data_IF_337854079406
#
_entry.id   IF_337854079406
#
_cell.length_a   1.000
_cell.length_b   1.000
_cell.length_c   1.000
_cell.angle_alpha   90.00
_cell.angle_beta   90.00
_cell.angle_gamma   90.00
#
_symmetry.space_group_name_H-M   'P 1'
#
loop_
_entity.id
_entity.type
_entity.pdbx_description
1 polymer ?
#
# COMPACT_ATOMS: atom_id res chain seq x y z
N UNK A 1 1.27 -25.30 10.13
CA UNK A 1 0.84 -24.56 8.37
C UNK A 1 0.62 -22.71 8.60
N UNK A 2 1.46 -22.28 8.74
CA UNK A 2 0.65 -20.37 8.75
C UNK A 2 -0.65 -20.65 7.53
N UNK A 3 -1.38 -19.97 7.94
CA UNK A 3 -2.50 -19.71 6.58
C UNK A 3 -2.29 -18.54 5.99
N UNK A 4 -2.24 -17.98 4.76
CA UNK A 4 -1.69 -16.41 4.27
C UNK A 4 -3.00 -16.28 4.68
N UNK A 5 -2.08 -14.64 5.42
CA UNK A 5 -3.62 -13.43 5.78
C UNK A 5 -4.18 -13.17 4.41
N UNK A 6 -3.80 -13.26 3.05
CA UNK A 6 -4.63 -12.67 1.94
C UNK A 6 -4.25 -13.82 0.77
N UNK A 7 -5.62 -14.40 0.54
CA UNK A 7 -5.54 -14.84 -0.87
C UNK A 7 -5.63 -14.14 -2.14
N UNK A 8 -5.17 -13.97 -3.25
CA UNK A 8 -5.81 -13.62 -4.38
C UNK A 8 -6.36 -14.42 -5.37
N UNK A 9 -7.69 -14.35 -5.88
CA UNK A 9 -8.41 -15.43 -6.49
C UNK A 9 -8.64 -14.53 -7.57
N UNK A 10 -9.01 -15.51 -8.90
CA UNK A 10 -9.89 -15.60 -10.26
C UNK A 10 -11.40 -15.15 -10.06
N UNK A 11 -11.60 -14.68 -11.28
CA UNK A 11 -13.11 -14.16 -11.27
C UNK A 11 -13.93 -16.07 -11.36
N UNK A 12 -13.42 -17.11 -11.27
CA UNK A 12 -14.12 -17.98 -10.78
C UNK A 12 -13.67 -18.57 -9.77
N UNK A 13 -12.98 -17.68 -8.86
CA UNK A 13 -12.89 -17.95 -6.94
C UNK A 13 -12.08 -18.72 -7.05
N UNK A 14 -11.07 -19.50 -8.16
CA UNK A 14 -9.87 -20.59 -7.73
C UNK A 14 -8.73 -19.76 -7.25
N UNK A 15 -7.51 -19.87 -6.31
CA UNK A 15 -6.63 -19.49 -5.66
C UNK A 15 -5.50 -19.04 -6.33
N UNK A 16 -5.48 -18.17 -6.75
CA UNK A 16 -4.45 -17.85 -8.11
C UNK A 16 -2.29 -17.57 -7.07
N UNK A 17 -2.78 -16.65 -5.87
CA UNK A 17 -1.61 -16.45 -4.86
C UNK A 17 -2.08 -16.58 -3.57
N UNK A 18 -0.89 -17.16 -2.53
CA UNK A 18 0.40 -17.34 -2.67
C UNK A 18 0.87 -17.94 -3.94
N UNK A 19 1.75 -17.98 -4.60
CA UNK A 19 2.53 -18.77 -5.29
C UNK A 19 3.56 -18.52 -5.33
N UNK A 20 5.04 -19.27 -5.53
CA UNK A 20 6.35 -18.64 -6.33
C UNK A 20 6.16 -18.25 -7.53
N UNK A 21 5.27 -18.87 -8.33
CA UNK A 21 5.16 -18.38 -9.62
C UNK A 21 3.62 -18.39 -9.75
N UNK A 22 3.02 -16.94 -10.27
CA UNK A 22 1.91 -16.24 -10.09
C UNK A 22 1.35 -16.45 -12.09
N UNK A 23 0.36 -16.99 -12.48
CA UNK A 23 0.38 -17.21 -13.49
C UNK A 23 -0.99 -16.08 -13.94
N UNK A 24 -0.56 -14.87 -14.02
CA UNK A 24 -1.66 -13.51 -14.01
C UNK A 24 -2.35 -13.62 -15.67
N UNK A 25 -3.59 -13.64 -15.83
CA UNK A 25 -4.13 -13.59 -16.70
C UNK A 25 -3.65 -12.28 -17.33
N UNK A 26 -2.99 -12.61 -18.66
CA UNK A 26 -3.00 -12.09 -19.37
C UNK A 26 -3.62 -10.82 -20.26
N UNK A 27 -5.26 -11.20 -20.53
CA UNK A 27 -6.42 -10.32 -20.68
C UNK A 27 -6.80 -9.84 -19.68
N UNK A 28 -6.47 -8.88 -19.28
CA UNK A 28 -7.14 -7.67 -18.04
C UNK A 28 -8.02 -6.97 -19.41
N UNK A 29 -9.12 -6.81 -18.89
CA UNK A 29 -9.92 -5.65 -19.40
C UNK A 29 -9.37 -4.08 -18.51
N UNK A 30 -9.86 -3.17 -19.36
CA UNK A 30 -8.67 -1.87 -19.01
C UNK A 30 -9.81 -1.17 -17.57
N UNK A 31 -9.30 -0.93 -16.99
CA UNK A 31 -10.04 -0.29 -15.90
C UNK A 31 -11.51 0.32 -16.23
N UNK A 32 -12.03 0.19 -15.48
CA UNK A 32 -13.46 0.45 -15.19
C UNK A 32 -13.78 2.18 -15.00
N UNK A 33 -14.55 2.48 -15.70
CA UNK A 33 -14.93 4.03 -15.85
C UNK A 33 -14.72 5.01 -14.34
N UNK A 34 -15.35 4.08 -13.12
CA UNK A 34 -15.13 4.43 -11.99
C UNK A 34 -13.57 4.60 -11.31
N UNK A 35 -13.29 3.65 -11.79
CA UNK A 35 -11.46 3.71 -11.28
C UNK A 35 -11.02 4.49 -11.74
N UNK A 36 -11.14 5.13 -12.60
CA UNK A 36 -10.68 6.22 -13.70
C UNK A 36 -11.03 7.61 -13.16
N UNK A 37 -12.05 7.72 -12.72
CA UNK A 37 -12.49 8.62 -11.72
C UNK A 37 -11.67 9.22 -10.52
N UNK A 38 -11.17 8.10 -10.19
CA UNK A 38 -10.71 8.14 -8.72
C UNK A 38 -8.85 8.35 -9.38
N UNK A 39 -8.72 8.03 -9.86
CA UNK A 39 -6.88 8.48 -10.82
C UNK A 39 -6.88 9.90 -11.33
N UNK A 40 -8.17 10.16 -12.07
CA UNK A 40 -7.85 11.76 -12.27
C UNK A 40 -7.92 12.76 -10.82
N UNK A 41 -8.42 12.39 -10.13
CA UNK A 41 -8.27 13.36 -8.79
C UNK A 41 -6.70 13.22 -8.22
N UNK A 42 -6.61 11.83 -8.27
CA UNK A 42 -4.82 11.96 -7.48
C UNK A 42 -4.20 13.33 -8.12
N UNK A 43 -2.85 13.45 -7.17
CA UNK A 43 -2.02 14.45 -6.96
C UNK A 43 -0.65 14.33 -6.24
N UNK A 44 -0.45 13.83 -5.41
CA UNK A 44 0.39 13.55 -4.53
C UNK A 44 1.00 11.89 -4.74
N UNK A 45 2.65 11.90 -4.49
CA UNK A 45 2.57 10.42 -5.16
C UNK A 45 2.78 9.30 -4.28
N UNK A 46 2.75 9.53 -2.50
CA UNK A 46 3.13 8.70 -1.67
C UNK A 46 2.32 9.24 -0.54
N UNK A 47 2.10 8.38 0.54
CA UNK A 47 1.34 8.68 1.68
C UNK A 47 1.63 7.54 2.68
N UNK A 48 1.45 7.17 3.87
CA UNK A 48 1.50 6.07 4.65
C UNK A 48 0.81 6.70 5.75
N UNK A 49 -0.19 5.71 6.27
CA UNK A 49 -1.17 5.41 7.22
C UNK A 49 -0.23 4.82 8.37
N UNK A 50 0.36 5.67 9.56
CA UNK A 50 1.22 4.76 10.66
C UNK A 50 0.09 4.27 11.82
N UNK A 51 -0.13 3.32 11.36
CA UNK A 51 -0.85 2.66 12.46
C UNK A 51 -0.79 2.44 14.08
N UNK A 52 1.15 2.10 13.88
CA UNK A 52 1.59 1.74 14.96
C UNK A 52 2.70 2.24 15.31
N UNK A 53 3.10 3.22 16.00
CA UNK A 53 4.56 4.35 16.44
C UNK A 53 5.58 3.85 17.00
N UNK A 54 5.14 2.35 17.88
CA UNK A 54 6.26 2.01 18.70
C UNK A 54 6.64 0.33 17.31
N UNK A 55 7.75 1.09 16.67
CA UNK A 55 8.79 0.01 15.48
C UNK A 55 9.56 -0.63 16.77
N UNK A 56 9.60 -2.14 16.79
CA UNK A 56 10.80 -2.78 17.53
C UNK A 56 11.58 -2.70 16.17
N UNK A 57 11.37 -2.18 14.95
CA UNK A 57 12.01 -2.16 13.88
C UNK A 57 12.27 -1.12 12.89
N UNK A 58 13.20 -1.16 12.16
CA UNK A 58 13.59 0.20 11.44
C UNK A 58 13.00 1.00 10.20
N UNK A 59 11.39 0.38 10.42
CA UNK A 59 10.39 1.05 9.26
C UNK A 59 10.38 2.22 9.41
N UNK A 60 10.49 3.35 10.41
CA UNK A 60 10.08 4.39 10.62
C UNK A 60 11.58 5.54 10.36
N UNK A 61 12.73 5.08 10.41
CA UNK A 61 14.04 4.96 9.94
C UNK A 61 13.84 5.03 7.94
N UNK A 62 13.50 4.23 7.73
CA UNK A 62 13.67 3.69 6.40
C UNK A 62 12.67 4.76 5.99
N UNK A 63 11.32 4.87 6.02
CA UNK A 63 10.17 5.94 5.68
C UNK A 63 10.65 6.94 5.44
N UNK A 64 11.41 7.86 7.19
CA UNK A 64 12.18 9.13 6.96
C UNK A 64 13.06 8.95 5.56
N UNK A 65 14.00 8.02 5.69
CA UNK A 65 14.81 8.05 4.75
C UNK A 65 14.17 8.51 3.20
N UNK A 66 13.05 7.35 3.21
CA UNK A 66 12.77 7.47 2.04
C UNK A 66 12.25 9.12 1.34
N UNK A 67 11.56 9.47 2.60
CA UNK A 67 10.43 10.80 2.52
C UNK A 67 11.52 11.80 1.86
N UNK A 68 12.93 12.06 2.54
CA UNK A 68 13.49 12.69 1.64
C UNK A 68 14.02 12.48 0.39
N UNK A 69 14.09 11.39 -0.13
CA UNK A 69 14.68 11.22 -1.19
C UNK A 69 13.29 11.36 -2.36
N UNK A 70 12.21 11.19 -1.88
CA UNK A 70 11.00 12.07 -2.08
C UNK A 70 10.99 13.20 -2.49
N UNK A 71 11.30 14.42 -1.62
CA UNK A 71 10.63 15.24 -1.59
C UNK A 71 12.12 15.97 -2.40
N UNK A 72 13.67 15.43 -1.78
CA UNK A 72 14.60 16.04 -3.15
C UNK A 72 14.36 15.47 -4.72
N UNK A 73 13.39 15.06 -5.15
CA UNK A 73 12.82 14.52 -6.28
C UNK A 73 11.18 15.51 -6.78
N UNK A 74 10.99 16.72 -6.13
CA UNK A 74 9.49 17.03 -5.94
C UNK A 74 8.61 16.19 -5.53
N UNK A 75 8.88 14.94 -5.10
CA UNK A 75 7.74 14.38 -4.90
C UNK A 75 7.29 14.29 -3.61
N UNK A 76 5.71 14.27 -3.03
CA UNK A 76 5.32 13.90 -2.11
C UNK A 76 5.19 12.79 -1.32
N UNK A 77 6.04 12.91 0.13
CA UNK A 77 5.61 11.27 0.96
C UNK A 77 5.04 12.09 2.09
N UNK A 78 4.14 11.62 2.54
CA UNK A 78 3.00 12.53 3.14
C UNK A 78 3.17 11.00 4.96
N UNK A 79 3.02 11.13 5.82
CA UNK A 79 2.74 9.99 6.75
C UNK A 79 1.59 10.94 7.98
N UNK A 80 0.93 10.11 8.28
CA UNK A 80 -0.12 10.23 8.89
C UNK A 80 -0.28 9.72 10.04
N UNK A 81 -0.19 9.69 11.46
CA UNK A 81 -0.35 9.21 12.77
C UNK A 81 0.98 9.51 13.00
N UNK A 82 1.32 9.09 14.06
CA UNK A 82 3.05 8.81 15.12
C UNK A 82 3.28 10.70 15.24
N UNK A 83 2.85 11.53 15.55
CA UNK A 83 3.11 13.16 15.51
C UNK A 83 3.67 13.36 14.15
N UNK A 84 3.14 12.68 13.30
CA UNK A 84 3.27 13.36 11.92
C UNK A 84 1.65 14.42 11.24
N UNK A 85 1.38 13.94 10.04
CA UNK A 85 0.66 14.94 9.74
C UNK A 85 -0.68 14.15 10.83
N UNK A 86 -1.87 15.00 10.57
CA UNK A 86 -2.77 14.31 11.33
C UNK A 86 -3.92 14.06 10.40
N UNK A 87 -4.49 12.76 10.63
CA UNK A 87 -5.86 12.32 9.40
C UNK A 87 -6.66 13.39 9.22
N UNK A 88 -7.35 14.04 7.88
CA UNK A 88 -8.44 15.00 7.76
C UNK A 88 -9.53 14.07 8.50
N UNK A 89 -10.52 15.15 8.08
CA UNK A 89 -11.79 14.60 9.12
C UNK A 89 -12.56 13.79 8.62
N UNK A 90 -12.63 13.71 7.30
CA UNK A 90 -12.84 12.24 6.38
C UNK A 90 -12.53 11.24 6.63
N UNK A 91 -11.01 11.37 7.22
CA UNK A 91 -10.28 10.08 7.35
C UNK A 91 -9.42 9.67 6.34
N UNK A 92 -8.10 8.97 7.17
CA UNK A 92 -6.88 8.83 6.22
C UNK A 92 -7.06 8.26 4.62
N UNK A 93 -7.59 6.62 4.95
CA UNK A 93 -8.54 6.40 3.75
C UNK A 93 -8.78 6.90 2.89
N UNK A 94 -10.03 8.20 3.11
CA UNK A 94 -10.51 8.71 2.51
C UNK A 94 -9.71 9.86 1.40
N UNK A 95 -8.39 10.44 2.11
CA UNK A 95 -7.51 11.23 1.90
C UNK A 95 -6.31 10.22 0.95
N UNK A 96 -6.21 9.06 1.40
CA UNK A 96 -5.29 8.73 0.71
C UNK A 96 -6.15 8.01 -1.01
N UNK A 97 -6.92 7.73 -0.80
CA UNK A 97 -7.89 7.40 -1.67
C UNK A 97 -8.09 8.55 -2.95
N UNK A 98 -8.47 9.48 -2.29
CA UNK A 98 -8.08 10.78 -3.18
C UNK A 98 -7.16 11.42 -3.48
N UNK A 99 -6.45 11.69 -2.57
CA UNK A 99 -5.35 12.62 -3.35
C UNK A 99 -3.78 11.89 -3.54
N UNK A 100 -3.62 10.49 -3.29
CA UNK A 100 -2.33 9.64 -3.71
C UNK A 100 -2.27 8.78 -4.70
N UNK A 101 -1.03 8.48 -5.28
CA UNK A 101 -0.93 7.23 -6.08
C UNK A 101 -0.81 6.07 -5.98
N UNK A 102 0.26 6.11 -4.91
CA UNK A 102 0.99 4.67 -4.34
C UNK A 102 0.73 5.11 -2.64
N UNK A 103 0.56 4.34 -1.92
CA UNK A 103 0.81 4.10 -0.57
C UNK A 103 1.91 3.22 -0.26
N UNK A 104 2.34 3.60 0.69
CA UNK A 104 3.75 2.99 1.07
C UNK A 104 3.13 2.29 2.50
N UNK A 105 3.10 0.45 2.16
CA UNK A 105 2.47 -0.50 2.93
C UNK A 105 4.07 -1.40 3.52
N UNK A 106 4.89 -0.87 4.23
CA UNK A 106 5.82 -1.45 4.89
C UNK A 106 5.31 -2.58 6.32
N UNK A 107 5.94 -3.82 5.93
CA UNK A 107 5.52 -5.13 7.04
C UNK A 107 6.26 -4.61 8.21
N UNK A 108 4.68 -5.14 9.03
CA UNK A 108 5.65 -5.20 10.68
C UNK A 108 6.87 -6.25 11.14
N UNK A 109 6.74 -7.36 9.74
CA UNK A 109 7.74 -8.74 10.25
C UNK A 109 8.37 -9.02 9.19
N UNK A 110 10.04 -9.01 9.16
CA UNK A 110 10.63 -9.55 7.87
C UNK A 110 10.38 -10.95 7.18
N UNK A 111 9.15 -11.95 8.03
CA UNK A 111 8.95 -13.02 7.83
C UNK A 111 8.81 -13.46 6.38
N UNK A 112 8.85 -14.38 5.82
CA UNK A 112 8.74 -15.50 4.49
C UNK A 112 6.94 -15.22 4.29
N UNK A 113 6.73 -15.22 3.39
CA UNK A 113 5.03 -14.95 2.96
C UNK A 113 4.28 -13.99 3.88
N UNK A 114 4.97 -13.30 4.66
CA UNK A 114 4.21 -12.11 4.99
C UNK A 114 3.90 -10.80 4.35
N UNK A 115 2.76 -11.38 4.35
CA UNK A 115 1.82 -10.30 3.86
C UNK A 115 0.52 -9.97 4.50
N UNK A 116 0.33 -8.26 4.71
CA UNK A 116 -0.67 -8.12 5.79
C UNK A 116 -1.31 -7.12 5.34
N UNK A 117 -2.66 -6.93 6.06
CA UNK A 117 -3.76 -6.22 6.15
C UNK A 117 -3.42 -4.14 5.90
N UNK A 118 -1.63 -4.40 5.53
CA UNK A 118 -1.25 -3.23 5.41
C UNK A 118 -1.30 -3.08 3.62
N UNK A 119 -1.09 -3.90 3.09
CA UNK A 119 -1.48 -4.13 1.55
C UNK A 119 -3.03 -3.60 0.91
N UNK A 120 -3.77 -4.67 1.84
CA UNK A 120 -5.31 -3.94 1.72
C UNK A 120 -5.91 -2.51 1.59
N UNK A 121 -4.85 -2.01 1.86
CA UNK A 121 -5.39 -0.36 2.43
C UNK A 121 -4.47 0.03 1.18
N UNK A 122 -3.83 -0.32 0.42
CA UNK A 122 -3.25 0.24 -0.89
C UNK A 122 -4.74 0.31 -1.84
N UNK A 123 -5.10 -1.40 -1.77
CA UNK A 123 -6.17 -1.73 -2.79
C UNK A 123 -7.45 -1.40 -2.55
N UNK A 124 -7.86 -1.23 -1.82
CA UNK A 124 -9.38 -0.37 -1.16
C UNK A 124 -9.34 0.72 -1.13
N UNK A 125 -7.91 1.70 -1.54
CA UNK A 125 -7.49 3.20 -1.75
C UNK A 125 -7.37 3.42 -3.14
N UNK A 126 -7.58 2.30 -3.95
CA UNK A 126 -7.03 2.60 -5.70
C UNK A 126 -5.58 2.91 -5.36
N UNK A 127 -4.68 2.78 -4.83
CA UNK A 127 -3.72 3.46 -4.36
C UNK A 127 -2.73 2.04 -4.43
N UNK A 128 -1.54 2.23 -5.28
CA UNK A 128 -0.81 0.84 -5.47
C UNK A 128 0.09 0.83 -4.44
N UNK A 129 0.44 -0.07 -3.70
CA UNK A 129 0.81 -0.75 -2.39
C UNK A 129 2.35 -0.24 -3.00
N UNK A 130 3.45 0.21 -1.87
CA UNK A 130 4.39 0.12 -2.23
C UNK A 130 5.09 -0.53 -0.95
N UNK A 131 5.51 -2.15 -1.03
CA UNK A 131 5.55 -3.33 -0.24
C UNK A 131 7.22 -2.91 0.06
N UNK A 132 7.50 -3.54 1.30
CA UNK A 132 9.07 -3.70 1.94
C UNK A 132 8.32 -4.99 3.13
N UNK A 133 8.60 -6.14 2.71
CA UNK A 133 8.67 -7.08 3.41
C UNK A 133 9.85 -8.11 3.17
N UNK A 134 10.01 -9.24 3.70
CA UNK A 134 10.85 -9.79 3.31
C UNK A 134 10.23 -11.45 2.44
N UNK A 135 9.15 -11.13 1.91
CA UNK A 135 8.83 -12.37 1.02
C UNK A 135 9.04 -12.22 -0.37
N UNK A 136 9.96 -13.24 -0.26
CA UNK A 136 10.74 -13.87 -1.98
C UNK A 136 9.31 -15.03 -2.41
#
# INVERSE_FOLDING_TARGET
MLEPMIEVRDCEGNVVAPRPVVNWNSNMTSSNVREMEYLKHKKKAVAWIVNKCETKNERMTNAKRLQRLFRANALDFDMYGCGNLVCPKEGCLNALKRDYYFCYAPEDSDGNDYVTSEIVTGYNSYAVPIVKGGAD
#
